data_IF_000201172840
#
_entry.id   IF_000201172840
#
_cell.length_a   1.000
_cell.length_b   1.000
_cell.length_c   1.000
_cell.angle_alpha   90.00
_cell.angle_beta   90.00
_cell.angle_gamma   90.00
#
_symmetry.space_group_name_H-M   'P 1'
#
loop_
_entity.id
_entity.type
_entity.pdbx_description
1 polymer ?
#
# COMPACT_ATOMS: atom_id res chain seq x y z
N UNK A 1 22.27 -13.15 0.05
CA UNK A 1 23.33 -13.35 -1.35
C UNK A 1 22.91 -12.08 -1.90
N UNK A 2 23.09 -11.16 -2.77
CA UNK A 2 22.93 -10.00 -3.66
C UNK A 2 22.75 -10.75 -4.98
N UNK A 3 21.41 -10.14 -5.58
CA UNK A 3 20.74 -10.72 -6.58
C UNK A 3 21.66 -9.86 -8.05
N UNK A 4 22.47 -10.93 -8.68
CA UNK A 4 22.87 -10.04 -9.43
C UNK A 4 22.17 -9.30 -10.59
N UNK A 5 21.97 -8.13 -11.26
CA UNK A 5 21.58 -6.92 -12.08
C UNK A 5 20.53 -8.07 -13.53
N UNK A 6 21.23 -8.46 -13.92
CA UNK A 6 21.23 -9.19 -15.04
C UNK A 6 20.44 -10.84 -14.77
N UNK A 7 19.81 -11.11 -13.40
CA UNK A 7 19.45 -12.78 -13.30
C UNK A 7 18.07 -12.18 -13.03
N UNK A 8 16.91 -12.34 -13.80
CA UNK A 8 15.76 -11.94 -13.94
C UNK A 8 15.08 -13.51 -13.09
N UNK A 9 15.52 -13.82 -13.06
CA UNK A 9 14.86 -15.44 -12.34
C UNK A 9 13.63 -14.92 -10.93
N UNK A 10 12.85 -14.87 -10.99
CA UNK A 10 12.16 -14.27 -9.43
C UNK A 10 12.20 -15.22 -8.64
N UNK A 11 12.22 -14.46 -7.47
CA UNK A 11 12.75 -14.99 -6.24
C UNK A 11 11.75 -14.64 -5.60
N UNK A 12 10.41 -14.42 -5.71
CA UNK A 12 9.21 -14.15 -4.98
C UNK A 12 8.11 -15.21 -5.83
N UNK A 13 7.26 -15.11 -5.17
CA UNK A 13 5.65 -16.57 -5.88
C UNK A 13 5.30 -15.36 -6.90
N UNK A 14 4.67 -16.00 -7.68
CA UNK A 14 3.55 -14.83 -8.61
C UNK A 14 2.57 -14.86 -8.05
N UNK A 15 1.75 -13.88 -8.47
CA UNK A 15 0.31 -13.90 -7.82
C UNK A 15 -0.71 -15.08 -8.09
N UNK A 16 -1.69 -15.12 -7.74
CA UNK A 16 -2.60 -16.68 -8.17
C UNK A 16 -3.48 -16.01 -9.25
N UNK A 17 -2.94 -16.68 -10.34
CA UNK A 17 -3.50 -16.23 -11.62
C UNK A 17 -5.30 -16.94 -11.52
N UNK A 18 -5.71 -17.90 -10.72
CA UNK A 18 -6.99 -17.93 -10.74
C UNK A 18 -7.24 -17.64 -9.26
N UNK A 19 -8.13 -16.35 -9.53
CA UNK A 19 -8.79 -15.62 -8.03
C UNK A 19 -9.89 -16.30 -8.14
N UNK A 20 -10.79 -16.62 -6.80
CA UNK A 20 -11.85 -16.90 -6.70
C UNK A 20 -12.88 -15.63 -6.74
N UNK A 21 -14.29 -15.84 -7.36
CA UNK A 21 -15.45 -15.26 -7.01
C UNK A 21 -15.85 -14.41 -5.74
N UNK A 22 -15.85 -13.69 -5.42
CA UNK A 22 -15.59 -13.22 -3.87
C UNK A 22 -17.46 -13.43 -4.10
N UNK A 23 -17.76 -13.75 -2.59
CA UNK A 23 -19.42 -13.51 -2.12
C UNK A 23 -19.90 -12.37 -1.78
N UNK A 24 -18.95 -11.40 -1.25
CA UNK A 24 -18.96 -10.36 -1.18
C UNK A 24 -18.87 -9.19 -2.30
N UNK A 25 -20.22 -8.14 -2.59
CA UNK A 25 -20.47 -7.57 -3.60
C UNK A 25 -19.65 -6.26 -3.76
N UNK A 26 -18.66 -5.52 -4.00
CA UNK A 26 -18.32 -4.36 -3.81
C UNK A 26 -19.14 -3.49 -4.57
N UNK A 27 -19.21 -1.81 -3.71
CA UNK A 27 -20.19 -0.98 -3.82
C UNK A 27 -19.86 -0.43 -5.31
N UNK A 28 -20.72 0.08 -5.74
CA UNK A 28 -20.09 1.35 -6.86
C UNK A 28 -18.94 2.62 -7.00
N UNK A 29 -17.95 2.62 -7.34
CA UNK A 29 -16.45 3.05 -7.01
C UNK A 29 -15.84 2.69 -6.15
N UNK A 30 -16.23 1.11 -5.88
CA UNK A 30 -15.08 0.99 -4.64
C UNK A 30 -13.70 1.28 -5.28
N UNK A 31 -12.32 1.31 -4.44
CA UNK A 31 -11.28 1.71 -4.70
C UNK A 31 -10.61 0.63 -3.89
N UNK A 32 -9.81 -0.09 -4.89
CA UNK A 32 -8.83 -0.72 -4.47
C UNK A 32 -7.49 0.28 -3.48
N UNK A 33 -6.79 0.18 -2.42
CA UNK A 33 -6.27 1.41 -2.25
C UNK A 33 -4.59 1.23 -2.09
N UNK A 34 -4.39 -0.04 -2.29
CA UNK A 34 -2.74 -0.47 -1.98
C UNK A 34 -2.98 -1.66 -3.58
N UNK A 35 -2.23 -1.33 -4.16
CA UNK A 35 -1.72 -2.57 -5.29
C UNK A 35 -0.54 -2.32 -6.22
N UNK A 36 0.21 -3.16 -6.52
CA UNK A 36 1.50 -2.94 -7.01
C UNK A 36 1.29 -3.41 -8.63
N UNK A 37 2.25 -2.98 -9.57
CA UNK A 37 2.33 -3.77 -10.66
C UNK A 37 3.84 -3.71 -11.17
N UNK A 38 4.29 -5.18 -11.45
CA UNK A 38 5.72 -5.38 -12.48
C UNK A 38 5.43 -5.40 -13.21
N UNK A 39 6.85 -4.92 -14.37
CA UNK A 39 7.05 -5.10 -15.40
C UNK A 39 5.61 -4.68 -16.53
N UNK A 40 6.00 -5.15 -18.00
CA UNK A 40 6.98 -6.42 -18.07
C UNK A 40 8.20 -5.67 -18.23
N UNK A 41 9.49 -6.20 -17.69
CA UNK A 41 10.73 -5.58 -17.46
C UNK A 41 11.67 -5.33 -18.26
N UNK A 42 11.11 -5.97 -20.02
CA UNK A 42 11.57 -5.84 -20.99
C UNK A 42 10.98 -4.32 -21.43
N UNK A 43 10.05 -3.46 -20.86
CA UNK A 43 9.57 -2.50 -21.36
C UNK A 43 10.22 -1.01 -19.88
N UNK A 44 9.88 -1.91 -18.59
CA UNK A 44 10.43 -1.47 -17.96
C UNK A 44 11.07 -2.25 -16.97
N UNK A 45 12.98 -2.21 -16.79
CA UNK A 45 13.22 -2.45 -16.17
C UNK A 45 13.54 -2.85 -14.47
N UNK A 46 13.46 -3.56 -13.69
CA UNK A 46 13.44 -4.05 -12.43
C UNK A 46 14.97 -3.21 -12.35
N UNK A 47 15.17 -2.47 -10.89
CA UNK A 47 16.26 -1.35 -10.26
C UNK A 47 17.73 -2.88 -10.21
N UNK A 48 18.65 -2.55 -10.42
CA UNK A 48 19.94 -3.50 -10.43
C UNK A 48 20.32 -3.78 -9.59
N UNK A 49 20.14 -3.04 -8.00
CA UNK A 49 20.08 -2.92 -6.79
C UNK A 49 19.02 -3.69 -6.02
N UNK A 50 17.94 -4.03 -6.62
CA UNK A 50 16.62 -4.55 -6.22
C UNK A 50 17.14 -6.05 -5.29
N UNK A 51 16.24 -5.95 -3.70
CA UNK A 51 16.27 -6.94 -2.89
C UNK A 51 15.41 -8.14 -3.16
N UNK A 52 14.18 -8.21 -4.03
CA UNK A 52 13.46 -9.30 -5.10
C UNK A 52 13.29 -9.03 -6.38
N UNK A 53 13.53 -10.27 -7.33
CA UNK A 53 12.72 -10.04 -8.34
C UNK A 53 11.82 -10.69 -8.56
N UNK A 54 10.64 -10.09 -9.09
CA UNK A 54 9.02 -10.61 -9.30
C UNK A 54 8.99 -11.47 -10.47
N UNK A 55 7.89 -12.60 -10.74
CA UNK A 55 7.57 -12.34 -12.24
C UNK A 55 6.97 -11.09 -12.94
N UNK A 56 6.84 -11.06 -13.75
CA UNK A 56 6.14 -9.81 -14.59
C UNK A 56 4.38 -9.98 -13.92
N UNK A 57 3.92 -9.18 -13.77
CA UNK A 57 2.35 -8.70 -13.12
C UNK A 57 2.04 -7.39 -13.85
N UNK A 58 1.84 -7.58 -15.34
CA UNK A 58 1.71 -6.12 -15.77
C UNK A 58 -0.07 -5.48 -15.83
N UNK A 59 -0.27 -4.18 -15.77
CA UNK A 59 -0.95 -3.13 -15.31
C UNK A 59 -2.62 -4.00 -16.51
N UNK A 60 -2.45 -4.98 -17.58
CA UNK A 60 -3.39 -5.66 -17.71
C UNK A 60 -3.94 -7.06 -17.26
N UNK A 61 -3.07 -7.67 -16.20
CA UNK A 61 -3.72 -8.64 -15.36
C UNK A 61 -3.98 -7.68 -14.19
N UNK A 62 -3.80 -6.84 -13.85
CA UNK A 62 -4.60 -5.92 -12.56
C UNK A 62 -5.64 -5.64 -13.54
N UNK A 63 -5.82 -4.80 -14.41
CA UNK A 63 -7.05 -4.30 -15.07
C UNK A 63 -8.29 -5.76 -14.79
N UNK A 64 -7.90 -6.80 -15.48
CA UNK A 64 -8.59 -8.12 -15.41
C UNK A 64 -9.15 -8.65 -14.10
N UNK A 65 -8.19 -8.07 -13.00
CA UNK A 65 -8.83 -8.63 -11.79
C UNK A 65 -9.21 -7.42 -11.04
N UNK A 66 -8.92 -6.45 -11.12
CA UNK A 66 -10.04 -5.15 -10.93
C UNK A 66 -11.40 -5.47 -11.30
N UNK A 67 -11.83 -5.44 -13.00
CA UNK A 67 -12.94 -5.83 -13.37
C UNK A 67 -13.59 -6.88 -12.67
N UNK A 68 -12.91 -8.31 -13.09
CA UNK A 68 -13.49 -9.40 -12.28
C UNK A 68 -13.89 -9.33 -10.49
N UNK A 69 -13.12 -8.94 -9.58
CA UNK A 69 -13.76 -7.85 -8.42
C UNK A 69 -14.11 -7.21 -8.66
N UNK A 70 -14.96 -6.64 -8.99
CA UNK A 70 -15.55 -5.15 -9.29
C UNK A 70 -14.92 -3.68 -8.84
N UNK A 71 -13.47 -4.17 -8.81
CA UNK A 71 -13.33 -2.39 -8.48
C UNK A 71 -13.18 -1.51 -9.32
N UNK A 72 -13.55 -0.26 -9.14
CA UNK A 72 -13.66 0.48 -10.30
C UNK A 72 -12.69 1.88 -10.38
N UNK A 73 -12.04 2.05 -9.03
CA UNK A 73 -10.65 2.61 -9.13
C UNK A 73 -9.57 2.01 -8.32
N UNK A 74 -8.31 2.88 -8.03
CA UNK A 74 -7.35 2.13 -7.37
C UNK A 74 -6.45 3.02 -7.43
N UNK A 75 -5.32 2.88 -6.36
CA UNK A 75 -3.98 3.37 -5.98
C UNK A 75 -2.89 2.58 -5.99
N UNK A 76 -2.02 2.68 -6.86
CA UNK A 76 -0.75 2.27 -7.33
C UNK A 76 0.50 2.93 -6.34
N UNK A 77 0.99 2.10 -5.98
CA UNK A 77 2.04 1.98 -4.98
C UNK A 77 3.30 1.42 -5.53
N UNK A 78 4.30 2.44 -5.80
CA UNK A 78 5.60 1.92 -6.33
C UNK A 78 6.36 0.86 -5.52
N UNK A 79 7.05 0.24 -6.20
CA UNK A 79 7.62 -0.67 -5.70
C UNK A 79 9.25 -0.97 -5.68
N UNK A 80 9.98 -1.27 -4.45
CA UNK A 80 11.49 -0.98 -4.60
C UNK A 80 11.97 -1.96 -5.65
N UNK A 81 11.46 -2.91 -6.46
CA UNK A 81 11.99 -3.68 -7.42
C UNK A 81 12.14 -3.10 -8.63
N UNK A 82 11.35 -2.03 -8.77
CA UNK A 82 11.87 -0.77 -9.88
C UNK A 82 12.44 0.53 -9.39
N UNK A 83 13.14 0.48 -8.22
CA UNK A 83 13.82 1.91 -7.30
C UNK A 83 12.59 3.02 -7.61
N UNK A 84 13.32 4.41 -7.41
CA UNK A 84 12.87 5.22 -7.96
C UNK A 84 12.36 5.56 -9.76
N UNK A 85 12.88 4.32 -10.30
CA UNK A 85 12.08 4.59 -11.18
C UNK A 85 10.63 4.25 -12.08
N UNK A 86 9.86 5.43 -11.47
CA UNK A 86 8.09 5.63 -11.69
C UNK A 86 7.56 5.54 -13.48
N UNK A 87 8.27 5.28 -14.27
CA UNK A 87 7.80 4.79 -15.43
C UNK A 87 6.73 3.68 -15.84
N UNK A 88 6.21 2.90 -14.98
CA UNK A 88 5.92 1.63 -14.80
C UNK A 88 4.77 2.33 -14.23
N UNK A 89 4.40 3.36 -13.26
CA UNK A 89 3.61 3.83 -12.61
C UNK A 89 2.63 4.98 -13.39
N UNK A 90 3.56 5.59 -14.34
CA UNK A 90 3.40 7.40 -14.77
C UNK A 90 2.35 6.06 -16.35
N UNK A 91 2.66 4.80 -16.70
CA UNK A 91 2.27 4.47 -17.65
C UNK A 91 0.78 3.68 -17.53
N UNK A 92 0.99 2.96 -16.42
CA UNK A 92 -0.43 2.63 -15.55
C UNK A 92 -1.70 3.75 -15.55
N UNK A 93 -1.00 4.89 -14.94
CA UNK A 93 -2.24 6.14 -14.40
C UNK A 93 -2.54 6.60 -15.90
N UNK A 94 -1.56 6.63 -16.82
CA UNK A 94 -2.67 7.28 -17.90
C UNK A 94 -3.09 6.39 -19.01
N UNK A 95 -3.10 5.12 -18.26
CA UNK A 95 -3.84 3.68 -19.26
C UNK A 95 -4.85 3.70 -18.39
N UNK A 96 -5.14 4.23 -17.41
CA UNK A 96 -6.48 4.38 -16.30
C UNK A 96 -7.47 5.27 -16.63
N UNK A 97 -6.76 6.41 -17.47
CA UNK A 97 -7.97 7.42 -17.68
C UNK A 97 -8.85 7.94 -16.40
N UNK A 98 -7.76 8.44 -15.25
CA UNK A 98 -8.34 8.95 -14.58
C UNK A 98 -8.84 7.80 -13.45
N UNK A 99 -8.95 7.21 -13.75
CA UNK A 99 -9.27 5.62 -12.49
C UNK A 99 -8.53 5.22 -11.04
N UNK A 100 -6.98 5.87 -11.69
CA UNK A 100 -5.98 5.15 -10.72
C UNK A 100 -5.21 6.42 -10.55
N UNK A 101 -4.80 6.56 -9.06
CA UNK A 101 -4.05 7.32 -8.35
C UNK A 101 -2.58 6.81 -8.07
N UNK A 102 -1.41 7.39 -8.08
CA UNK A 102 -0.16 6.73 -7.67
C UNK A 102 0.44 7.21 -6.26
N UNK A 103 1.20 6.32 -5.77
CA UNK A 103 2.12 6.79 -4.65
C UNK A 103 3.50 6.55 -5.36
N UNK A 104 4.52 7.52 -5.28
CA UNK A 104 6.14 6.83 -5.81
C UNK A 104 7.23 6.68 -4.98
N UNK A 105 8.11 6.60 -5.05
CA UNK A 105 9.41 6.51 -4.81
C UNK A 105 10.36 7.33 -5.14
N UNK A 106 10.56 8.53 -4.41
CA UNK A 106 11.42 9.37 -4.66
C UNK A 106 13.10 9.09 -4.45
N UNK A 107 13.76 9.51 -4.90
CA UNK A 107 14.91 10.03 -4.48
C UNK A 107 15.45 11.41 -3.98
N UNK A 108 16.03 11.90 -2.87
CA UNK A 108 16.01 13.54 -2.95
C UNK A 108 16.39 13.84 -3.60
N UNK A 109 17.43 13.70 -4.87
CA UNK A 109 18.06 14.28 -5.81
C UNK A 109 17.07 14.68 -6.60
N UNK A 110 15.69 13.59 -6.82
CA UNK A 110 14.55 14.31 -8.19
C UNK A 110 14.22 15.30 -8.35
N UNK A 111 15.06 15.91 -9.53
CA UNK A 111 14.01 17.16 -10.38
C UNK A 111 13.17 17.68 -9.43
N UNK A 112 12.89 18.87 -9.29
CA UNK A 112 11.62 19.18 -8.87
C UNK A 112 10.18 19.46 -10.86
N UNK A 113 10.70 19.91 -11.56
CA UNK A 113 10.44 19.54 -12.61
C UNK A 113 9.78 18.27 -13.03
N UNK A 114 10.29 17.09 -13.05
CA UNK A 114 10.26 15.32 -12.67
C UNK A 114 8.87 15.03 -11.84
N UNK A 115 8.75 15.97 -10.58
CA UNK A 115 7.93 15.66 -9.17
C UNK A 115 6.52 16.32 -9.89
N UNK A 116 6.86 17.43 -10.92
CA UNK A 116 5.57 18.16 -11.29
C UNK A 116 4.76 17.10 -12.37
N UNK A 117 5.75 17.04 -12.96
CA UNK A 117 5.29 15.77 -14.50
C UNK A 117 4.64 14.96 -13.37
N UNK A 118 4.96 14.17 -12.72
CA UNK A 118 4.20 12.83 -12.18
C UNK A 118 2.84 13.75 -11.56
N UNK A 119 2.97 14.54 -10.50
CA UNK A 119 1.21 15.08 -10.46
C UNK A 119 0.34 15.39 -11.32
N UNK A 120 1.07 16.05 -12.17
CA UNK A 120 0.22 15.77 -13.31
C UNK A 120 -0.16 14.49 -13.69
N UNK A 121 0.35 13.56 -13.73
CA UNK A 121 -0.18 12.22 -14.50
C UNK A 121 -0.72 11.40 -12.97
N UNK A 122 -1.12 12.16 -12.01
CA UNK A 122 -2.30 11.87 -11.04
C UNK A 122 -1.50 11.16 -10.13
N UNK A 123 -0.22 11.50 -9.54
CA UNK A 123 0.64 10.72 -8.98
C UNK A 123 0.14 12.11 -7.30
N UNK A 124 -0.48 11.36 -6.13
CA UNK A 124 -0.67 11.74 -5.06
C UNK A 124 -0.02 11.45 -3.41
N UNK A 125 0.71 10.81 -3.61
CA UNK A 125 2.06 10.34 -2.52
C UNK A 125 3.02 10.16 -2.80
N UNK A 126 4.06 9.64 -1.86
CA UNK A 126 5.39 9.34 -1.82
C UNK A 126 5.02 8.58 -0.84
N UNK A 127 5.96 7.20 -1.25
CA UNK A 127 5.87 6.33 0.05
C UNK A 127 7.40 5.74 0.52
N UNK A 128 7.54 5.95 2.03
CA UNK A 128 8.73 6.25 2.72
C UNK A 128 8.91 4.52 3.34
N UNK A 129 10.11 3.98 3.43
CA UNK A 129 10.42 2.79 3.63
C UNK A 129 11.37 2.77 4.92
N UNK A 130 10.40 2.42 6.55
CA UNK A 130 11.42 1.88 7.29
C UNK A 130 11.65 0.96 7.63
N UNK A 131 11.28 -0.12 6.94
CA UNK A 131 10.87 -1.48 7.26
C UNK A 131 12.53 -2.20 6.68
N UNK A 132 13.66 -2.63 7.80
CA UNK A 132 14.88 -3.24 7.18
C UNK A 132 14.53 -5.26 6.79
N UNK A 133 15.47 -5.19 6.45
CA UNK A 133 16.14 -6.65 5.70
C UNK A 133 15.77 -6.64 3.94
N UNK A 134 14.98 -7.35 3.53
CA UNK A 134 14.99 -7.63 2.13
C UNK A 134 13.86 -6.26 1.61
N UNK A 135 13.96 -5.43 2.62
CA UNK A 135 13.25 -3.77 1.80
C UNK A 135 14.34 -3.02 1.72
N UNK A 136 15.68 -3.15 2.35
CA UNK A 136 16.83 -2.61 2.63
C UNK A 136 17.32 -2.13 3.72
N UNK A 137 18.15 -0.82 3.87
CA UNK A 137 18.40 -0.14 4.61
C UNK A 137 17.43 1.14 4.67
N UNK A 138 16.75 0.93 5.52
CA UNK A 138 15.93 2.54 5.92
C UNK A 138 17.48 3.95 5.35
N UNK A 139 16.28 5.05 4.50
CA UNK A 139 17.13 5.74 4.21
C UNK A 139 17.47 6.66 5.76
N UNK A 140 18.71 7.54 5.43
CA UNK A 140 18.99 8.48 6.31
C UNK A 140 17.82 9.87 6.47
N UNK A 141 17.42 9.82 8.13
CA UNK A 141 16.46 11.17 8.47
C UNK A 141 16.40 12.23 7.73
N UNK A 142 17.75 12.73 7.20
CA UNK A 142 17.97 13.87 6.52
C UNK A 142 17.09 13.78 4.77
N UNK A 143 17.92 12.88 4.32
CA UNK A 143 16.95 12.28 2.98
C UNK A 143 15.45 11.69 3.15
N UNK A 144 14.80 11.75 4.10
CA UNK A 144 13.27 11.33 4.36
C UNK A 144 13.28 12.94 4.44
N UNK A 145 13.64 13.98 5.30
CA UNK A 145 12.76 15.17 5.48
C UNK A 145 13.17 15.72 4.01
N UNK A 146 13.92 16.10 3.12
CA UNK A 146 14.16 16.42 1.95
C UNK A 146 12.84 16.06 0.74
N UNK A 147 12.98 14.76 0.90
CA UNK A 147 11.54 14.06 -0.17
C UNK A 147 10.71 14.62 0.44
N UNK A 148 9.70 14.48 1.88
CA UNK A 148 8.72 15.12 2.11
C UNK A 148 8.63 16.62 2.04
N UNK A 149 9.86 17.53 2.08
CA UNK A 149 9.58 18.49 1.40
C UNK A 149 9.36 18.99 -0.35
N UNK A 150 9.89 17.96 -1.06
CA UNK A 150 9.22 17.81 -2.35
C UNK A 150 7.98 17.88 -2.82
N UNK A 151 7.22 16.55 -1.42
CA UNK A 151 6.31 16.50 -1.92
C UNK A 151 5.09 17.25 -1.17
N UNK A 152 5.80 18.16 -0.43
CA UNK A 152 4.37 19.33 0.59
C UNK A 152 3.78 20.34 -0.87
N UNK A 153 4.77 20.69 -1.93
CA UNK A 153 4.32 21.80 -2.30
C UNK A 153 2.73 21.09 -3.66
N UNK A 154 2.71 19.73 -3.68
CA UNK A 154 1.89 19.11 -4.39
C UNK A 154 0.68 18.77 -3.00
N UNK A 155 0.60 18.99 -1.75
CA UNK A 155 0.08 18.13 -1.39
C UNK A 155 -0.01 16.70 -0.98
N UNK A 156 0.66 16.18 -1.52
CA UNK A 156 1.21 14.28 -1.49
C UNK A 156 1.09 14.17 0.06
N UNK A 157 0.37 13.06 0.09
CA UNK A 157 -0.08 12.49 1.30
C UNK A 157 1.67 11.79 1.57
N UNK A 158 1.82 11.14 2.82
CA UNK A 158 3.25 10.56 3.10
C UNK A 158 3.08 8.75 3.39
N UNK A 159 3.22 8.62 2.98
CA UNK A 159 2.86 6.66 2.82
C UNK A 159 4.11 6.32 3.79
N UNK A 160 4.10 5.58 4.74
CA UNK A 160 4.76 5.09 5.83
C UNK A 160 4.84 3.34 5.66
N UNK A 161 5.70 2.80 4.93
CA UNK A 161 5.61 1.49 5.32
C UNK A 161 6.46 1.04 6.19
N UNK A 162 6.48 0.64 7.34
CA UNK A 162 6.92 -0.25 8.83
C UNK A 162 6.65 -1.56 9.30
N UNK A 163 7.15 -2.28 10.37
CA UNK A 163 6.78 -3.04 10.81
C UNK A 163 7.15 -3.80 12.37
N UNK A 164 6.61 -4.80 12.76
CA UNK A 164 6.89 -4.88 14.04
C UNK A 164 6.89 -3.79 15.08
N UNK A 165 8.05 -3.30 16.04
CA UNK A 165 7.75 -2.07 16.60
C UNK A 165 7.74 -0.65 16.07
N UNK A 166 7.84 -0.71 14.75
CA UNK A 166 8.06 0.46 13.62
C UNK A 166 7.11 1.62 13.92
N UNK A 167 5.69 1.01 14.45
CA UNK A 167 4.63 2.19 14.41
C UNK A 167 5.49 2.74 16.04
N UNK A 168 5.75 2.50 16.99
CA UNK A 168 6.18 2.89 18.53
C UNK A 168 7.64 3.66 18.00
N UNK A 169 8.68 2.98 17.48
CA UNK A 169 10.04 3.80 17.01
C UNK A 169 9.90 4.80 16.13
N UNK A 170 9.02 4.81 15.45
CA UNK A 170 8.90 5.92 14.65
C UNK A 170 7.80 7.61 14.93
N UNK A 171 6.98 7.05 16.29
CA UNK A 171 5.70 7.63 16.58
C UNK A 171 6.22 9.12 16.85
N UNK A 172 6.95 9.60 17.68
CA UNK A 172 7.38 11.05 17.06
C UNK A 172 8.21 11.42 16.11
N UNK A 173 8.42 10.66 15.19
CA UNK A 173 8.94 11.20 13.65
C UNK A 173 7.10 11.16 12.93
N UNK A 174 6.17 10.26 13.07
CA UNK A 174 5.20 10.56 12.48
C UNK A 174 4.40 11.91 13.28
N UNK A 175 4.25 12.06 14.39
CA UNK A 175 3.71 12.97 14.93
C UNK A 175 4.30 14.50 14.55
N UNK A 176 5.37 14.16 13.69
CA UNK A 176 6.15 15.52 13.68
C UNK A 176 6.12 16.14 12.07
N UNK A 177 5.02 15.23 11.32
CA UNK A 177 4.48 15.74 10.00
C UNK A 177 3.33 16.55 10.25
N UNK A 178 3.47 17.66 9.47
CA UNK A 178 1.67 18.48 9.58
C UNK A 178 1.42 17.67 8.30
N UNK A 179 1.57 17.00 7.04
CA UNK A 179 1.21 16.68 5.70
C UNK A 179 0.18 15.70 6.16
N UNK A 180 -0.78 15.25 5.12
CA UNK A 180 -1.46 13.80 5.48
C UNK A 180 -0.28 12.55 5.46
N UNK A 181 -0.48 11.98 6.55
CA UNK A 181 0.33 10.35 6.75
C UNK A 181 -0.29 9.47 6.83
N UNK A 182 -0.11 8.10 5.75
CA UNK A 182 -0.75 6.66 5.93
C UNK A 182 0.09 5.90 6.31
N UNK A 183 0.20 5.09 7.04
CA UNK A 183 0.56 3.76 7.58
C UNK A 183 -0.39 2.61 6.43
N UNK A 184 0.86 2.38 5.94
CA UNK A 184 0.50 0.57 4.84
C UNK A 184 0.61 -0.30 5.91
N UNK A 185 -0.77 -1.42 5.50
CA UNK A 185 -1.13 -2.43 6.30
C UNK A 185 -1.05 -3.00 7.59
N UNK A 186 -2.16 -1.75 8.18
CA UNK A 186 -2.00 -1.81 10.00
C UNK A 186 -0.51 -2.11 10.79
N UNK A 187 0.21 -1.16 9.68
CA UNK A 187 1.50 -0.89 10.61
C UNK A 187 2.55 -2.20 10.58
N UNK A 188 2.00 -3.06 9.76
CA UNK A 188 2.19 -4.69 10.19
C UNK A 188 2.80 -5.04 11.51
N UNK A 189 1.88 -4.70 12.81
CA UNK A 189 1.76 -4.80 14.35
C UNK A 189 2.17 -6.20 14.37
N UNK A 190 3.39 -6.65 15.52
CA UNK A 190 2.87 -7.88 16.12
C UNK A 190 1.33 -8.34 16.54
N UNK A 191 0.45 -9.06 16.26
CA UNK A 191 -0.60 -9.22 16.76
C UNK A 191 -0.23 -10.00 18.44
N UNK A 192 0.49 -10.72 18.52
CA UNK A 192 0.52 -11.55 19.33
C UNK A 192 0.50 -10.67 20.76
N UNK A 193 0.83 -9.28 20.46
CA UNK A 193 0.75 -8.06 21.71
C UNK A 193 -1.08 -8.11 22.04
N UNK A 194 -1.64 -8.44 21.24
CA UNK A 194 -3.35 -8.38 21.53
C UNK A 194 -3.75 -6.87 20.99
N UNK A 195 -5.34 -6.49 21.15
CA UNK A 195 -5.56 -5.47 21.25
C UNK A 195 -5.38 -4.29 21.85
N UNK A 196 -4.79 -4.38 23.31
CA UNK A 196 -4.33 -3.27 24.10
C UNK A 196 -2.69 -3.36 24.28
N UNK A 197 -1.67 -4.44 22.85
CA UNK A 197 -0.51 -4.38 23.08
C UNK A 197 -0.34 -2.61 22.55
N UNK A 198 0.77 -2.04 22.97
CA UNK A 198 1.90 -0.48 22.52
C UNK A 198 1.70 -0.49 21.47
N UNK A 199 1.82 -1.37 20.42
CA UNK A 199 2.38 -0.82 19.26
C UNK A 199 0.64 -0.87 18.56
N UNK A 200 -0.42 -1.14 19.23
CA UNK A 200 -2.00 -1.56 18.39
C UNK A 200 -2.12 -0.17 19.14
N UNK A 201 -1.93 0.39 20.34
CA UNK A 201 -2.28 1.83 21.03
C UNK A 201 -2.10 2.84 20.59
N UNK A 202 -0.26 2.53 20.10
CA UNK A 202 0.40 4.26 19.30
C UNK A 202 -0.63 4.25 17.82
N UNK A 203 -0.70 3.35 17.39
CA UNK A 203 -1.29 2.89 15.75
C UNK A 203 -3.15 4.15 16.31
N UNK A 204 -3.88 3.82 16.85
CA UNK A 204 -5.29 4.35 17.50
C UNK A 204 -4.92 5.49 17.55
N UNK A 205 -3.96 5.88 18.57
CA UNK A 205 -3.28 7.37 18.79
C UNK A 205 -3.15 8.25 17.85
N UNK A 206 -2.47 7.97 17.06
CA UNK A 206 -2.45 8.41 15.82
C UNK A 206 -3.15 8.85 14.87
N UNK A 207 -4.16 7.59 14.87
CA UNK A 207 -5.51 7.79 13.58
C UNK A 207 -6.30 9.15 14.77
N UNK A 208 -6.49 9.15 16.00
CA UNK A 208 -7.64 10.12 16.48
C UNK A 208 -5.93 11.76 16.67
N UNK A 209 -5.05 12.00 15.75
CA UNK A 209 -4.60 13.15 15.31
C UNK A 209 -5.36 14.07 14.35
N UNK A 210 -6.36 13.27 13.56
CA UNK A 210 -6.71 13.75 12.84
C UNK A 210 -6.23 13.32 10.99
N UNK A 211 -4.87 13.65 10.78
CA UNK A 211 -4.17 13.97 9.74
C UNK A 211 -3.04 12.51 9.73
N UNK A 212 -3.17 11.29 10.33
CA UNK A 212 -3.04 10.29 9.98
C UNK A 212 -3.73 9.31 9.64
N UNK A 213 -3.84 8.39 8.76
CA UNK A 213 -4.40 7.78 7.86
C UNK A 213 -3.96 5.94 8.09
N UNK A 214 -4.69 4.89 7.84
CA UNK A 214 -4.14 3.20 8.11
C UNK A 214 -4.92 2.68 7.04
N UNK A 215 -4.10 2.07 6.20
CA UNK A 215 -4.30 1.27 5.07
C UNK A 215 -5.00 -0.09 5.60
N UNK A 216 -5.99 -0.86 5.69
CA UNK A 216 -6.75 -1.89 6.18
C UNK A 216 -6.43 -3.37 5.63
N UNK A 217 -5.58 -3.32 4.24
CA UNK A 217 -4.75 -4.38 3.48
C UNK A 217 -3.63 -4.66 4.79
N UNK A 218 -3.11 -5.97 4.31
CA UNK A 218 -2.25 -6.96 5.07
C UNK A 218 -2.82 -8.00 6.28
N UNK A 219 -3.97 -8.07 6.55
CA UNK A 219 -4.61 -9.08 7.57
C UNK A 219 -4.49 -10.50 7.41
N UNK A 220 -3.92 -10.32 6.17
CA UNK A 220 -2.91 -11.75 5.75
C UNK A 220 -1.44 -11.87 5.86
N UNK A 221 -0.88 -10.40 5.93
CA UNK A 221 0.43 -10.40 6.31
C UNK A 221 0.83 -10.32 7.93
N UNK A 222 -0.05 -9.86 9.08
CA UNK A 222 -0.22 -9.83 10.17
C UNK A 222 -0.31 -11.28 10.65
N UNK A 223 -1.40 -12.07 10.05
CA UNK A 223 -1.55 -13.16 10.87
C UNK A 223 -0.68 -14.33 10.71
N UNK A 224 -0.68 -15.06 11.83
CA UNK A 224 -0.11 -16.31 11.69
C UNK A 224 -1.00 -17.70 11.20
N UNK A 225 -1.80 -17.28 10.88
CA UNK A 225 -2.99 -18.38 10.47
C UNK A 225 -3.22 -18.16 8.64
N UNK A 226 -3.71 -19.52 8.18
CA UNK A 226 -4.17 -19.38 7.15
C UNK A 226 -5.75 -18.44 7.02
N UNK A 227 -6.02 -18.22 5.48
CA UNK A 227 -8.07 -17.80 5.67
C UNK A 227 -8.60 -18.51 6.25
N UNK A 228 -9.43 -18.16 6.94
CA UNK A 228 -9.74 -16.75 6.83
C UNK A 228 -9.12 -15.97 7.97
N UNK A 229 -8.12 -16.22 8.41
CA UNK A 229 -7.01 -15.01 8.93
C UNK A 229 -7.71 -14.81 10.40
N UNK A 230 -8.15 -16.01 11.11
CA UNK A 230 -8.70 -15.58 12.40
C UNK A 230 -8.37 -14.86 13.67
N UNK A 231 -7.01 -14.83 13.44
CA UNK A 231 -6.18 -14.39 14.62
C UNK A 231 -5.75 -12.87 14.34
N UNK A 232 -6.40 -12.87 13.30
CA UNK A 232 -6.23 -10.81 13.11
C UNK A 232 -6.87 -10.02 12.67
N UNK A 233 -8.40 -10.68 12.08
CA UNK A 233 -9.43 -10.14 11.51
C UNK A 233 -9.81 -9.29 13.15
N UNK A 234 -10.03 -9.14 14.27
CA UNK A 234 -9.97 -8.03 15.34
C UNK A 234 -9.34 -7.00 15.02
N UNK A 235 -8.00 -6.68 14.15
CA UNK A 235 -7.29 -5.80 14.46
C UNK A 235 -8.23 -4.82 13.98
N UNK A 236 -8.17 -5.00 12.24
CA UNK A 236 -8.75 -3.80 11.03
C UNK A 236 -10.06 -3.64 11.50
N UNK A 237 -10.71 -4.75 12.14
CA UNK A 237 -12.27 -4.65 12.89
C UNK A 237 -12.44 -3.40 13.99
N UNK A 238 -11.60 -3.34 14.57
CA UNK A 238 -11.07 -2.26 15.88
C UNK A 238 -10.74 -0.87 15.59
N UNK A 239 -9.71 -1.38 14.36
CA UNK A 239 -9.30 0.09 13.66
C UNK A 239 -10.92 1.09 12.74
N UNK A 240 -11.37 0.13 12.13
CA UNK A 240 -12.35 0.32 11.31
C UNK A 240 -13.64 1.17 12.23
N UNK A 241 -13.83 0.75 13.28
CA UNK A 241 -14.98 0.86 14.62
C UNK A 241 -14.05 2.19 15.05
N UNK A 242 -12.64 2.69 15.25
CA UNK A 242 -12.11 3.46 16.07
C UNK A 242 -12.05 4.90 15.22
N UNK A 243 -11.80 4.78 14.02
CA UNK A 243 -11.92 5.53 13.16
C UNK A 243 -12.52 5.63 11.64
N UNK A 244 -13.22 5.32 11.92
CA UNK A 244 -14.44 4.85 10.32
C UNK A 244 -14.20 5.67 8.89
N UNK A 245 -13.57 7.11 9.18
CA UNK A 245 -13.23 8.05 8.53
C UNK A 245 -12.15 8.15 8.29
N UNK A 246 -10.81 7.07 8.56
CA UNK A 246 -9.63 7.64 8.47
C UNK A 246 -8.62 6.17 8.37
N UNK A 247 -9.55 5.22 7.77
CA UNK A 247 -8.97 3.81 6.93
C UNK A 247 -9.67 3.61 5.64
N UNK A 248 -8.50 3.23 5.15
CA UNK A 248 -8.74 2.67 3.50
C UNK A 248 -8.05 1.25 3.00
N UNK A 249 -9.18 0.53 2.28
CA UNK A 249 -8.74 -1.13 2.22
C UNK A 249 -7.77 -0.63 0.89
N UNK A 250 -7.32 -1.97 0.67
CA UNK A 250 -6.38 -2.17 -0.84
C UNK A 250 -6.09 -4.29 -0.57
N UNK A 251 -6.12 -4.77 -1.74
CA UNK A 251 -5.56 -6.03 -1.96
C UNK A 251 -4.04 -6.45 -1.83
N UNK A 252 -3.61 -5.45 -1.61
CA UNK A 252 -1.76 -5.56 -2.02
C UNK A 252 -1.38 -6.32 -2.80
N UNK A 253 -2.36 -6.75 -4.14
CA UNK A 253 -2.12 -7.51 -5.38
C UNK A 253 -0.64 -6.85 -5.61
N UNK A 254 0.20 -7.43 -6.67
CA UNK A 254 0.26 -9.26 -6.79
C UNK A 254 1.39 -9.91 -5.48
N UNK A 255 0.80 -9.26 -4.03
CA UNK A 255 1.11 -9.97 -2.67
C UNK A 255 2.89 -9.84 -2.76
N UNK A 256 3.80 -9.22 -2.62
CA UNK A 256 5.34 -9.14 -2.68
C UNK A 256 5.68 -9.89 -1.31
N UNK A 257 6.84 -10.57 -1.93
CA UNK A 257 7.39 -11.09 -0.43
C UNK A 257 6.68 -11.91 0.42
N UNK A 258 5.03 -12.55 -0.08
CA UNK A 258 4.34 -13.15 0.89
C UNK A 258 5.08 -14.46 0.66
N UNK A 259 4.85 -15.50 2.15
CA UNK A 259 5.29 -16.37 1.67
C UNK A 259 4.57 -17.76 1.33
N UNK A 260 2.88 -16.95 1.53
CA UNK A 260 1.76 -17.84 0.97
C UNK A 260 0.82 -16.83 0.57
N UNK A 261 0.96 -16.64 -1.13
CA UNK A 261 0.53 -15.81 -1.72
C UNK A 261 -1.05 -16.36 -1.35
N UNK A 262 -2.10 -15.04 -1.01
CA UNK A 262 -3.38 -14.97 -0.79
C UNK A 262 -4.02 -15.19 -2.00
N UNK A 263 -5.40 -15.63 -1.67
CA UNK A 263 -6.50 -15.52 -3.13
C UNK A 263 -7.08 -14.19 -2.91
N UNK A 264 -6.90 -13.27 -3.87
CA UNK A 264 -7.88 -11.71 -3.69
C UNK A 264 -9.11 -12.12 -3.65
N UNK A 265 -10.02 -12.88 -4.10
CA UNK A 265 -11.36 -12.95 -3.65
C UNK A 265 -11.66 -13.17 -2.27
N UNK A 266 -11.10 -14.41 -1.80
CA UNK A 266 -10.96 -14.70 -0.59
C UNK A 266 -10.40 -12.99 1.01
N UNK A 267 -9.41 -12.38 -0.03
CA UNK A 267 -9.38 -10.88 1.04
C UNK A 267 -10.10 -10.23 0.80
N UNK A 268 -11.33 -9.91 -1.06
CA UNK A 268 -12.35 -9.33 -0.37
C UNK A 268 -13.47 -9.87 0.43
N UNK A 269 -13.79 -11.09 0.71
CA UNK A 269 -14.45 -11.63 1.13
C UNK A 269 -14.46 -11.56 2.67
N UNK A 270 -13.35 -10.82 3.29
CA UNK A 270 -13.03 -10.26 4.97
C UNK A 270 -13.83 -8.98 4.49
N UNK A 271 -13.94 -8.09 3.66
CA UNK A 271 -14.49 -6.84 3.95
C UNK A 271 -15.22 -6.56 4.81
N UNK A 272 -16.75 -7.48 4.93
CA UNK A 272 -17.73 -7.47 5.77
C UNK A 272 -17.39 -7.87 7.13
N UNK A 273 -16.38 -8.66 7.50
CA UNK A 273 -15.30 -9.10 8.71
C UNK A 273 -15.43 -7.75 9.48
N UNK A 274 -14.01 -7.25 8.42
CA UNK A 274 -13.96 -5.64 8.89
C UNK A 274 -14.84 -4.33 9.62
N UNK A 275 -15.70 -4.16 8.29
CA UNK A 275 -16.46 -3.69 8.58
C UNK A 275 -17.79 -3.86 8.43
N UNK A 276 -18.63 -4.27 9.20
CA UNK A 276 -20.09 -5.15 9.43
C UNK A 276 -21.10 -4.11 8.86
N UNK A 277 -21.17 -2.99 9.45
CA UNK A 277 -22.22 -2.43 8.94
C UNK A 277 -22.04 -1.75 7.76
N UNK A 278 -22.72 -1.36 6.79
CA UNK A 278 -23.09 -0.53 5.53
C UNK A 278 -22.01 0.44 5.47
N UNK A 279 -22.06 1.66 6.42
CA UNK A 279 -21.91 2.90 6.26
C UNK A 279 -20.54 2.89 6.53
N UNK A 280 -19.59 2.14 7.23
CA UNK A 280 -18.12 1.73 7.42
C UNK A 280 -17.76 0.78 6.23
N UNK A 281 -18.09 0.04 5.73
CA UNK A 281 -17.95 -0.28 4.00
C UNK A 281 -17.85 0.57 2.86
N UNK A 282 -18.96 1.33 2.93
CA UNK A 282 -19.15 2.95 2.01
C UNK A 282 -17.73 4.11 2.40
N UNK A 283 -17.58 4.39 3.51
CA UNK A 283 -16.41 4.69 3.80
C UNK A 283 -14.88 4.51 3.77
N UNK A 284 -14.69 3.34 3.98
CA UNK A 284 -13.80 2.85 3.53
C UNK A 284 -13.21 2.36 2.31
N UNK A 285 -14.14 2.04 1.23
CA UNK A 285 -14.18 1.48 0.11
C UNK A 285 -14.00 2.85 -0.93
N UNK A 286 -15.25 3.91 -0.63
CA UNK A 286 -15.60 4.84 -1.61
C UNK A 286 -14.92 6.04 -1.42
N UNK A 287 -15.51 6.86 0.06
CA UNK A 287 -16.05 8.03 0.53
C UNK A 287 -14.44 8.32 0.83
N UNK A 288 -13.74 7.80 1.48
CA UNK A 288 -12.45 7.75 2.50
C UNK A 288 -11.08 8.23 1.17
N UNK A 289 -10.99 6.89 -0.39
CA UNK A 289 -10.31 6.79 -0.94
C UNK A 289 -10.25 7.91 -1.61
N UNK A 290 -12.02 8.89 -2.41
CA UNK A 290 -12.36 10.12 -2.65
C UNK A 290 -11.89 11.08 -1.97
N UNK A 291 -11.87 11.30 -0.99
CA UNK A 291 -10.90 12.59 0.11
C UNK A 291 -9.58 12.22 0.07
N UNK A 292 -9.13 10.87 0.70
CA UNK A 292 -8.00 10.60 0.64
C UNK A 292 -6.93 11.12 -0.39
N UNK A 293 -7.32 10.76 -1.96
CA UNK A 293 -6.61 10.43 -2.70
C UNK A 293 -6.91 11.48 -3.80
N UNK A 294 -7.92 12.15 -3.79
CA UNK A 294 -8.72 13.01 -4.80
C UNK A 294 -9.26 12.50 -6.08
N UNK A 295 -9.80 11.57 -5.92
CA UNK A 295 -10.84 11.27 -7.31
C UNK A 295 -12.11 11.79 -7.55
#
# INVERSE_FOLDING_TARGET
>A
MAIRPDDLTPTIAPPDPYPKKPRFALPPNACDSHFHVFGPHAKFPYAPNRLFTPADAPKEDLFRLHQFLGFQRGVFVQSTCHGTDNAVLVDLLNAGKGRYRGSVLLDPNTPDAEVEQLDEAGVCGVRLHFFGGHLGTPRPREEVLQIIEKAAPHGWHIQIHTGGHGVLDLYDFITSIEATVVIDHIGRIEIAEGLDGASFTALKRLLDRGNVWVKLSGTDRISKEKYPYADAIAFPRALAAHAPERVVWGTDWPHPNHSAVPNDGDLVDLIPQIAPDERTRRLMLVDNPTRLFGF
#
